data_IF_517175147496
#
_entry.id   IF_517175147496
#
_cell.length_a   1.000
_cell.length_b   1.000
_cell.length_c   1.000
_cell.angle_alpha   90.00
_cell.angle_beta   90.00
_cell.angle_gamma   90.00
#
_symmetry.space_group_name_H-M   'P 1'
#
loop_
_entity.id
_entity.type
_entity.pdbx_description
1 polymer ?
#
# COMPACT_ATOMS: atom_id res chain seq x y z
N UNK A 1 44.90 -2.78 -57.50
CA UNK A 1 44.66 -3.47 -56.68
C UNK A 1 43.50 -2.83 -55.71
N UNK A 2 42.34 -3.22 -55.92
CA UNK A 2 41.39 -2.32 -55.67
C UNK A 2 40.80 -2.50 -54.23
N UNK A 3 40.99 -1.14 -53.54
CA UNK A 3 40.47 -0.92 -51.83
C UNK A 3 39.22 -1.16 -51.92
N UNK A 4 38.64 -1.95 -51.23
CA UNK A 4 37.19 -2.29 -50.35
C UNK A 4 37.14 -1.81 -49.36
N UNK A 5 37.33 -0.28 -49.12
CA UNK A 5 36.47 0.59 -47.75
C UNK A 5 35.39 0.70 -48.10
N UNK A 6 34.10 0.60 -47.13
CA UNK A 6 32.87 1.47 -47.18
C UNK A 6 31.56 0.56 -47.63
N UNK A 7 31.48 -0.44 -46.89
CA UNK A 7 29.78 -0.68 -47.06
C UNK A 7 29.42 -1.14 -45.78
N UNK A 8 30.04 -1.19 -44.85
CA UNK A 8 29.77 -1.57 -43.13
C UNK A 8 28.53 -0.11 -42.59
N UNK A 9 28.47 1.43 -43.15
CA UNK A 9 28.13 2.32 -42.36
C UNK A 9 26.73 2.43 -43.02
N UNK A 10 26.28 1.81 -43.94
CA UNK A 10 24.49 1.92 -44.11
C UNK A 10 23.35 1.04 -43.20
N UNK A 11 23.82 -0.14 -42.65
CA UNK A 11 23.34 -0.91 -41.81
C UNK A 11 23.37 -0.26 -40.14
N UNK A 12 23.78 0.93 -39.80
CA UNK A 12 23.34 1.35 -38.83
C UNK A 12 21.83 1.92 -38.53
N UNK A 13 21.00 0.43 -39.05
CA UNK A 13 19.82 0.71 -38.77
C UNK A 13 19.16 1.32 -36.99
N UNK A 14 18.59 2.95 -38.17
CA UNK A 14 17.97 3.09 -36.41
C UNK A 14 17.20 2.69 -35.29
N UNK A 15 17.84 2.08 -34.11
CA UNK A 15 17.48 2.24 -33.21
C UNK A 15 16.43 3.49 -32.57
N UNK A 16 15.32 3.70 -33.31
CA UNK A 16 14.34 4.43 -32.86
C UNK A 16 14.34 4.09 -31.52
N UNK A 17 14.56 4.60 -30.56
CA UNK A 17 14.84 4.34 -28.81
C UNK A 17 13.26 4.25 -28.83
N UNK A 18 12.29 2.74 -28.40
CA UNK A 18 10.75 2.94 -28.04
C UNK A 18 10.74 3.55 -27.08
N UNK A 19 11.29 4.75 -26.74
CA UNK A 19 11.10 5.35 -25.14
C UNK A 19 9.42 5.82 -24.89
N UNK A 20 9.11 6.35 -26.12
CA UNK A 20 7.61 7.10 -26.55
C UNK A 20 6.23 5.92 -26.20
N UNK A 21 6.97 4.60 -26.94
CA UNK A 21 5.94 3.77 -26.72
C UNK A 21 5.68 3.07 -25.59
N UNK A 22 6.65 2.97 -25.17
CA UNK A 22 7.26 3.05 -23.35
C UNK A 22 6.51 3.43 -22.65
N UNK A 23 6.42 5.01 -22.69
CA UNK A 23 5.93 5.94 -21.80
C UNK A 23 4.29 5.81 -22.10
N UNK A 24 3.98 5.43 -23.17
CA UNK A 24 2.62 5.49 -23.27
C UNK A 24 1.79 4.03 -22.84
N UNK A 25 2.55 3.30 -22.60
CA UNK A 25 2.42 1.74 -22.03
C UNK A 25 2.00 1.63 -20.74
N UNK A 26 3.39 2.84 -20.07
CA UNK A 26 3.04 2.64 -18.67
C UNK A 26 2.42 3.65 -17.86
N UNK A 27 1.78 5.02 -18.90
CA UNK A 27 0.45 5.56 -18.52
C UNK A 27 -1.05 5.00 -18.44
N UNK A 28 -1.21 3.80 -19.17
CA UNK A 28 -1.98 3.21 -19.22
C UNK A 28 -1.95 2.13 -17.98
N UNK A 29 -1.12 1.13 -17.39
CA UNK A 29 -1.34 0.23 -16.95
C UNK A 29 -0.97 1.27 -15.42
N UNK A 30 -0.17 2.23 -15.38
CA UNK A 30 -0.18 3.63 -13.78
C UNK A 30 -1.74 3.19 -13.12
N UNK A 31 -2.62 3.62 -13.74
CA UNK A 31 -3.91 4.23 -13.07
C UNK A 31 -4.05 3.15 -12.44
N UNK A 32 -4.47 1.56 -13.03
CA UNK A 32 -5.37 0.52 -12.96
C UNK A 32 -3.87 -0.49 -11.52
N UNK A 33 -3.04 0.03 -11.76
CA UNK A 33 -1.82 -0.26 -10.98
C UNK A 33 -2.17 0.43 -9.41
N UNK A 34 -2.38 1.52 -9.48
CA UNK A 34 -2.34 2.31 -8.44
C UNK A 34 -3.95 1.96 -7.69
N UNK A 35 -5.00 1.66 -8.53
CA UNK A 35 -6.13 1.06 -7.96
C UNK A 35 -5.64 -0.15 -6.91
N UNK A 36 -4.54 -1.03 -7.40
CA UNK A 36 -4.33 -2.14 -6.71
C UNK A 36 -3.90 -1.90 -5.46
N UNK A 37 -2.73 -0.75 -5.76
CA UNK A 37 -1.96 -0.71 -4.68
C UNK A 37 -2.46 0.27 -3.59
N UNK A 38 -3.57 1.16 -4.05
CA UNK A 38 -4.36 1.68 -2.66
C UNK A 38 -5.37 0.65 -2.47
N UNK A 39 -5.70 -0.29 -2.81
CA UNK A 39 -6.90 -1.14 -2.37
C UNK A 39 -6.13 -1.88 -1.48
N UNK A 40 -4.67 -2.22 -1.48
CA UNK A 40 -4.41 -3.39 -0.60
C UNK A 40 -3.98 -2.23 0.74
N UNK A 41 -3.40 -0.65 0.54
CA UNK A 41 -3.38 -0.41 1.30
C UNK A 41 -5.07 -0.06 2.43
N UNK A 42 -6.09 0.07 1.77
CA UNK A 42 -7.35 0.36 2.36
C UNK A 42 -7.52 -0.45 2.90
N UNK A 43 -7.36 -2.17 2.52
CA UNK A 43 -7.78 -2.95 2.89
C UNK A 43 -6.91 -4.06 4.46
N UNK A 44 -5.56 -3.38 3.91
CA UNK A 44 -4.25 -3.11 5.26
C UNK A 44 -4.94 -2.56 6.19
N UNK A 45 -5.04 -1.23 6.09
CA UNK A 45 -5.78 -0.61 7.16
C UNK A 45 -7.12 -0.73 8.19
N UNK A 46 -8.32 -1.17 6.80
CA UNK A 46 -9.81 -1.53 7.54
C UNK A 46 -9.14 -3.06 8.36
N UNK A 47 -8.09 -3.90 7.85
CA UNK A 47 -8.09 -5.13 8.50
C UNK A 47 -7.49 -4.70 10.09
N UNK A 48 -6.45 -3.80 9.85
CA UNK A 48 -5.74 -3.29 11.42
C UNK A 48 -6.41 -2.66 12.40
N UNK A 49 -7.46 -1.91 11.87
CA UNK A 49 -8.85 -1.33 12.25
C UNK A 49 -9.83 -2.31 13.45
N UNK A 50 -10.18 -3.11 12.48
CA UNK A 50 -10.87 -4.62 13.20
C UNK A 50 -10.07 -5.48 13.87
N UNK A 51 -8.71 -5.83 14.33
CA UNK A 51 -8.37 -6.22 14.68
C UNK A 51 -8.01 -5.12 16.06
N UNK A 52 -7.87 -4.30 16.50
CA UNK A 52 -7.80 -3.28 17.47
C UNK A 52 -8.74 -3.23 18.21
N UNK A 53 -10.62 -2.81 17.19
CA UNK A 53 -11.54 -3.41 18.19
C UNK A 53 -11.86 -4.53 18.94
N UNK A 54 -11.64 -6.02 18.10
CA UNK A 54 -11.75 -6.83 18.48
C UNK A 54 -10.63 -7.17 19.70
N UNK A 55 -9.33 -6.57 20.12
CA UNK A 55 -8.09 -6.56 20.92
C UNK A 55 -8.86 -5.41 22.52
N UNK A 56 -9.18 -4.55 22.33
CA UNK A 56 -10.24 -3.63 22.90
C UNK A 56 -11.44 -4.09 23.92
N UNK A 57 -12.29 -4.55 22.81
CA UNK A 57 -13.40 -5.14 23.65
C UNK A 57 -12.65 -6.64 24.26
N UNK A 58 -11.86 -7.40 23.73
CA UNK A 58 -11.53 -8.10 24.69
C UNK A 58 -10.68 -8.13 26.10
N UNK A 59 -10.09 -6.67 25.98
CA UNK A 59 -9.11 -5.92 26.99
C UNK A 59 -10.39 -5.58 28.17
N UNK A 60 -11.63 -4.90 26.88
CA UNK A 60 -12.42 -4.45 28.16
C UNK A 60 -13.21 -5.37 29.37
N UNK A 61 -13.43 -6.49 28.36
CA UNK A 61 -14.43 -7.66 28.93
C UNK A 61 -13.47 -8.33 30.26
N UNK A 62 -11.93 -8.53 29.79
CA UNK A 62 -10.88 -9.19 30.70
C UNK A 62 -11.11 -8.02 32.01
N UNK A 63 -11.13 -6.59 31.88
CA UNK A 63 -11.46 -6.19 33.12
C UNK A 63 -12.54 -5.48 33.59
N UNK A 64 -13.41 -5.89 32.64
CA UNK A 64 -15.46 -5.59 33.30
C UNK A 64 -15.04 -6.94 34.29
N UNK A 65 -14.86 -8.42 34.20
CA UNK A 65 -15.39 -9.13 34.76
C UNK A 65 -14.10 -9.29 36.37
N UNK A 66 -13.71 -8.11 36.93
CA UNK A 66 -13.02 -7.96 38.18
C UNK A 66 -13.98 -7.46 38.84
N UNK A 67 -14.05 -7.78 40.50
CA UNK A 67 -15.01 -7.17 41.20
C UNK A 67 -14.70 -6.03 41.66
N UNK A 68 -13.52 -5.32 41.72
CA UNK A 68 -12.72 -3.87 42.00
C UNK A 68 -12.93 -2.93 41.11
N UNK A 69 -13.46 -3.46 39.38
CA UNK A 69 -13.64 -2.47 38.72
C UNK A 69 -14.63 -1.70 38.54
N UNK A 70 -14.67 -0.35 38.16
CA UNK A 70 -16.05 0.51 37.92
C UNK A 70 -16.35 0.22 36.43
N UNK A 71 -17.42 0.72 35.36
CA UNK A 71 -17.84 0.93 34.58
C UNK A 71 -16.31 1.73 33.88
N UNK A 72 -16.60 3.03 34.80
CA UNK A 72 -15.99 4.16 33.95
C UNK A 72 -14.48 4.05 33.33
N UNK A 73 -13.47 2.86 34.74
CA UNK A 73 -12.29 2.78 34.52
C UNK A 73 -12.41 1.37 32.92
N UNK A 74 -13.58 0.42 33.05
CA UNK A 74 -13.22 0.15 31.51
C UNK A 74 -13.61 0.89 30.19
N UNK A 75 -14.28 1.83 30.27
CA UNK A 75 -14.50 3.19 29.30
C UNK A 75 -13.06 3.38 28.55
N UNK A 76 -12.48 3.82 30.14
CA UNK A 76 -11.25 4.69 29.77
C UNK A 76 -10.29 3.46 29.01
N UNK A 77 -10.33 2.92 29.78
CA UNK A 77 -9.15 1.79 29.19
C UNK A 77 -9.50 1.21 27.49
N UNK A 78 -10.37 0.99 27.32
CA UNK A 78 -11.55 0.83 25.86
C UNK A 78 -11.25 2.17 24.69
N UNK A 79 -11.35 3.62 25.68
CA UNK A 79 -11.37 4.71 24.83
C UNK A 79 -9.53 4.97 24.61
N UNK A 80 -8.59 4.32 25.61
CA UNK A 80 -7.32 4.48 25.34
C UNK A 80 -6.54 3.41 23.92
N UNK A 81 -7.17 2.46 23.73
CA UNK A 81 -6.79 1.47 22.87
C UNK A 81 -7.44 1.73 21.59
N UNK A 82 -8.53 2.76 21.54
CA UNK A 82 -9.06 2.83 20.29
C UNK A 82 -8.68 4.33 19.96
N UNK A 83 -8.07 5.18 20.83
CA UNK A 83 -7.20 6.56 20.36
C UNK A 83 -5.97 6.09 19.42
N UNK A 84 -4.99 5.12 19.65
CA UNK A 84 -4.15 4.49 19.05
C UNK A 84 -4.43 4.44 17.63
N UNK A 85 -5.68 4.26 16.99
CA UNK A 85 -5.87 4.15 15.89
C UNK A 85 -6.84 5.60 15.35
N UNK A 86 -7.64 6.58 16.31
CA UNK A 86 -8.35 7.27 15.60
C UNK A 86 -7.85 8.35 15.91
N UNK A 87 -6.56 8.44 16.44
CA UNK A 87 -5.79 9.89 16.65
C UNK A 87 -4.29 10.15 16.07
N UNK A 88 -4.40 9.32 14.99
CA UNK A 88 -3.26 9.28 13.83
C UNK A 88 -3.68 10.10 12.74
#
# INVERSE_FOLDING_TARGET
MFTRRSRQALNQKSQTKRSGATLVELAFVTPVFLVFVYAIFEFGYAYMVSNIIQEATQEGAKLGRCEDVTTAQVQEKVKKLLDTVFDS
#
